data_IF_286276123654
#
_entry.id   IF_286276123654
#
_cell.length_a   1.000
_cell.length_b   1.000
_cell.length_c   1.000
_cell.angle_alpha   90.00
_cell.angle_beta   90.00
_cell.angle_gamma   90.00
#
_symmetry.space_group_name_H-M   'P 1'
#
loop_
_entity.id
_entity.type
_entity.pdbx_description
1 polymer ?
#
# COMPACT_ATOMS: atom_id res chain seq x y z
N UNK A 1 -7.81 -19.02 -0.40
CA UNK A 1 -7.77 -17.70 0.48
C UNK A 1 -7.01 -16.83 -0.54
N UNK A 2 -8.15 -15.38 -1.25
CA UNK A 2 -7.46 -14.76 -2.06
C UNK A 2 -7.05 -13.02 -1.63
N UNK A 3 -5.42 -12.93 -1.65
CA UNK A 3 -4.61 -12.07 -1.19
C UNK A 3 -4.72 -10.64 -1.97
N UNK A 4 -5.32 -9.60 -1.66
CA UNK A 4 -5.06 -8.09 -2.50
C UNK A 4 -3.33 -7.52 -1.54
N UNK A 5 -2.25 -7.84 -2.75
CA UNK A 5 -1.16 -7.62 -2.03
C UNK A 5 -0.99 -6.02 -2.97
N UNK A 6 -0.25 -5.11 -2.63
CA UNK A 6 0.36 -3.74 -2.50
C UNK A 6 1.60 -3.84 -2.61
N UNK A 7 2.74 -4.10 -3.63
CA UNK A 7 3.97 -3.62 -3.53
C UNK A 7 4.40 -2.62 -4.65
N UNK A 8 5.59 -1.99 -4.24
CA UNK A 8 6.19 -0.71 -5.01
C UNK A 8 6.66 -1.29 -6.37
N UNK A 9 7.51 -2.69 -6.44
CA UNK A 9 8.59 -3.43 -6.91
C UNK A 9 8.07 -4.88 -7.25
N UNK A 10 8.68 -5.43 -8.46
CA UNK A 10 8.99 -6.80 -8.51
C UNK A 10 9.57 -6.88 -10.05
N UNK A 11 10.10 -8.21 -9.65
CA UNK A 11 10.91 -8.62 -10.87
C UNK A 11 9.85 -9.02 -12.05
N UNK A 12 11.07 -8.41 -13.58
CA UNK A 12 12.52 -8.14 -13.70
C UNK A 12 13.30 -7.13 -13.10
N UNK A 13 12.14 -6.01 -13.08
CA UNK A 13 12.55 -4.12 -12.70
C UNK A 13 13.02 -4.58 -10.96
N UNK A 14 14.22 -4.44 -10.57
CA UNK A 14 14.82 -4.53 -8.83
C UNK A 14 15.45 -3.35 -9.08
N UNK A 15 15.06 -2.52 -7.84
CA UNK A 15 15.62 -1.58 -7.57
C UNK A 15 16.12 -1.72 -6.01
N UNK A 16 15.63 -2.62 -5.30
CA UNK A 16 16.29 -3.16 -3.89
C UNK A 16 15.52 -4.44 -3.35
N UNK A 17 15.82 -4.73 -2.16
CA UNK A 17 15.47 -6.09 -1.54
C UNK A 17 13.86 -5.82 -1.82
N UNK A 18 12.87 -5.18 -1.76
CA UNK A 18 11.78 -5.11 -1.30
C UNK A 18 11.15 -6.47 -2.75
N UNK A 19 11.81 -6.08 -4.28
CA UNK A 19 11.25 -7.01 -5.16
C UNK A 19 11.79 -8.20 -4.89
N UNK A 20 12.70 -8.64 -4.29
CA UNK A 20 12.96 -9.60 -4.33
C UNK A 20 11.89 -10.05 -2.97
N UNK A 21 11.47 -9.71 -1.88
CA UNK A 21 10.74 -10.00 -0.98
C UNK A 21 9.74 -10.42 -1.40
N UNK A 22 8.99 -9.56 -1.71
CA UNK A 22 7.61 -9.48 -3.25
C UNK A 22 7.87 -10.78 -3.86
N UNK A 23 8.65 -11.10 -5.05
CA UNK A 23 8.60 -12.06 -5.25
C UNK A 23 8.83 -13.68 -5.08
N UNK A 24 9.81 -13.53 -3.44
CA UNK A 24 9.60 -14.85 -2.61
C UNK A 24 8.40 -15.06 -2.16
N UNK A 25 7.95 -14.31 -1.35
CA UNK A 25 6.68 -14.07 -0.77
C UNK A 25 5.35 -14.52 -1.88
N UNK A 26 5.24 -14.20 -2.75
CA UNK A 26 4.15 -14.16 -3.94
C UNK A 26 3.97 -15.60 -4.35
N UNK A 27 5.48 -16.14 -4.70
CA UNK A 27 6.12 -17.31 -5.09
C UNK A 27 5.49 -18.45 -3.97
N UNK A 28 5.87 -18.18 -2.76
CA UNK A 28 5.62 -18.66 -1.79
C UNK A 28 4.11 -18.90 -1.22
N UNK A 29 3.33 -18.64 -1.68
CA UNK A 29 1.71 -18.44 -1.57
C UNK A 29 1.54 -19.32 -2.78
N UNK A 30 1.88 -19.00 -4.16
CA UNK A 30 1.53 -19.59 -5.23
C UNK A 30 1.43 -21.19 -4.88
N UNK A 31 2.89 -21.66 -4.10
CA UNK A 31 2.83 -23.19 -3.76
C UNK A 31 2.07 -23.60 -2.89
N UNK A 32 0.87 -22.88 -1.72
CA UNK A 32 0.53 -23.58 -1.35
C UNK A 32 -0.57 -24.32 -2.09
N UNK A 33 -0.97 -24.01 -3.31
CA UNK A 33 -2.30 -24.54 -3.76
C UNK A 33 -3.87 -24.12 -3.68
N UNK A 34 -3.75 -23.40 -2.52
CA UNK A 34 -5.16 -22.79 -2.09
C UNK A 34 -5.37 -21.43 -1.91
N UNK A 35 -3.75 -20.87 -2.16
CA UNK A 35 -3.97 -18.95 -2.54
C UNK A 35 -3.87 -18.45 -3.77
N UNK A 36 -4.07 -17.24 -3.76
CA UNK A 36 -4.31 -16.39 -4.87
C UNK A 36 -3.96 -15.31 -4.41
N UNK A 37 -3.13 -14.73 -5.44
CA UNK A 37 -2.61 -13.40 -5.49
C UNK A 37 -3.01 -12.46 -6.36
N UNK A 38 -3.29 -11.39 -6.32
CA UNK A 38 -3.72 -10.27 -7.22
C UNK A 38 -2.28 -9.36 -6.39
N UNK A 39 -0.91 -8.46 -7.14
CA UNK A 39 -0.54 -7.76 -7.23
C UNK A 39 -0.65 -6.87 -7.53
N UNK A 40 -0.61 -5.60 -6.79
CA UNK A 40 -0.77 -4.65 -7.05
C UNK A 40 0.52 -3.53 -6.99
N UNK A 41 1.44 -2.95 -8.53
CA UNK A 41 2.41 -1.97 -8.76
C UNK A 41 2.43 -1.15 -9.04
N UNK A 42 3.15 0.09 -8.94
CA UNK A 42 2.78 1.44 -10.25
C UNK A 42 2.72 1.20 -10.99
N UNK A 43 3.93 0.17 -12.09
CA UNK A 43 3.86 0.32 -13.42
C UNK A 43 4.94 -1.10 -13.65
N UNK A 44 4.49 -2.16 -13.96
CA UNK A 44 4.74 -3.56 -14.56
C UNK A 44 5.54 -3.48 -15.98
N UNK A 45 6.64 -4.29 -16.11
CA UNK A 45 7.02 -3.95 -16.81
C UNK A 45 6.44 -4.42 -18.06
N UNK A 46 6.06 -5.69 -17.90
CA UNK A 46 5.23 -6.83 -18.83
C UNK A 46 6.18 -7.93 -18.99
N UNK A 47 7.05 -8.36 -18.61
CA UNK A 47 7.58 -9.43 -18.37
C UNK A 47 7.71 -10.57 -16.49
N UNK A 48 6.95 -9.87 -16.53
CA UNK A 48 6.24 -10.77 -14.84
C UNK A 48 6.36 -11.92 -14.96
N UNK A 49 6.62 -12.99 -14.04
CA UNK A 49 6.15 -14.10 -14.35
C UNK A 49 5.14 -14.26 -14.08
N UNK A 50 3.85 -15.66 -14.85
CA UNK A 50 2.30 -15.54 -14.86
C UNK A 50 2.15 -16.44 -13.73
N UNK A 51 2.71 -16.40 -12.66
CA UNK A 51 2.16 -17.36 -11.29
C UNK A 51 1.41 -16.48 -10.75
N UNK A 52 1.03 -15.26 -11.01
CA UNK A 52 0.28 -14.85 -10.10
C UNK A 52 -0.63 -13.54 -11.20
N UNK A 53 -1.85 -13.43 -10.24
CA UNK A 53 -2.19 -11.98 -11.54
C UNK A 53 -1.48 -10.73 -10.99
N UNK A 54 -0.74 -9.65 -11.89
CA UNK A 54 -0.28 -8.64 -11.43
C UNK A 54 -1.32 -7.30 -12.14
N UNK A 55 -1.74 -6.62 -11.41
CA UNK A 55 -2.28 -5.32 -11.55
C UNK A 55 -1.33 -4.08 -12.01
N UNK A 56 -1.35 -3.46 -13.00
CA UNK A 56 -0.41 -2.02 -13.15
C UNK A 56 -1.20 -0.96 -13.07
N UNK A 57 -1.11 -0.11 -11.80
CA UNK A 57 -2.29 1.10 -11.07
C UNK A 57 -2.14 1.98 -12.03
N UNK A 58 -0.98 2.25 -13.08
CA UNK A 58 -1.07 2.97 -14.23
C UNK A 58 -1.83 2.43 -15.77
N UNK A 59 -2.57 1.28 -15.10
CA UNK A 59 -3.57 0.84 -16.36
C UNK A 59 -4.79 0.59 -16.03
N UNK A 60 -5.12 1.09 -14.70
CA UNK A 60 -6.65 1.23 -13.90
C UNK A 60 -7.47 2.88 -14.43
N UNK A 61 -8.23 2.87 -15.18
CA UNK A 61 -8.90 3.81 -15.32
C UNK A 61 -9.38 4.11 -13.94
N UNK A 62 -10.19 5.67 -13.85
CA UNK A 62 -10.43 6.53 -12.64
C UNK A 62 -11.90 6.72 -12.97
N UNK A 63 -12.69 6.42 -11.99
CA UNK A 63 -14.17 6.96 -11.91
C UNK A 63 -14.24 7.87 -11.03
N UNK A 64 -13.94 9.02 -11.37
CA UNK A 64 -14.03 10.52 -10.40
C UNK A 64 -15.13 10.38 -9.70
N UNK A 65 -16.28 10.20 -9.84
CA UNK A 65 -17.50 9.74 -8.83
C UNK A 65 -16.85 8.95 -8.04
N UNK A 66 -16.54 7.83 -8.19
CA UNK A 66 -16.32 6.82 -6.98
C UNK A 66 -15.28 7.17 -6.13
N UNK A 67 -14.29 8.09 -6.58
CA UNK A 67 -12.88 8.08 -5.85
C UNK A 67 -13.42 9.49 -4.96
N UNK A 68 -14.14 9.95 -5.44
CA UNK A 68 -14.82 11.60 -4.75
C UNK A 68 -15.88 11.10 -3.27
N UNK A 69 -16.52 9.53 -3.60
CA UNK A 69 -17.45 9.42 -2.66
C UNK A 69 -16.28 8.82 -1.77
N UNK A 70 -15.65 7.58 -1.92
CA UNK A 70 -14.56 7.27 -1.22
C UNK A 70 -14.27 8.54 -0.21
N UNK A 71 -13.61 9.35 -0.75
CA UNK A 71 -13.24 10.49 0.11
C UNK A 71 -13.93 11.02 0.46
N UNK A 72 -15.08 11.62 0.66
CA UNK A 72 -16.14 11.92 0.99
C UNK A 72 -16.83 10.91 2.47
N UNK A 73 -16.87 9.87 1.84
CA UNK A 73 -17.17 8.85 2.90
C UNK A 73 -15.99 9.14 3.98
N UNK A 74 -14.81 8.77 3.92
CA UNK A 74 -13.41 9.14 4.72
C UNK A 74 -13.67 10.28 5.70
N UNK A 75 -14.19 11.21 5.45
CA UNK A 75 -13.90 12.53 5.87
C UNK A 75 -15.33 13.09 6.72
N UNK A 76 -16.48 12.01 6.15
CA UNK A 76 -17.69 12.50 6.88
C UNK A 76 -17.74 11.55 8.15
N UNK A 77 -17.29 10.64 8.51
CA UNK A 77 -16.99 9.90 9.71
C UNK A 77 -16.29 10.68 10.78
N UNK A 78 -15.27 12.00 10.62
CA UNK A 78 -14.37 12.84 10.97
C UNK A 78 -15.10 13.83 10.92
N UNK A 79 -16.18 14.36 9.99
CA UNK A 79 -15.98 16.07 10.06
C UNK A 79 -17.22 16.19 11.14
N UNK A 80 -17.56 17.53 11.83
CA UNK A 80 -18.84 18.27 12.28
C UNK A 80 -19.74 18.70 10.84
N UNK A 81 -21.09 19.18 10.71
CA UNK A 81 -21.57 19.48 9.85
C UNK A 81 -20.99 21.17 9.07
N UNK A 82 -20.54 21.77 10.07
CA UNK A 82 -19.86 23.01 9.82
C UNK A 82 -18.78 22.77 9.21
N UNK A 83 -18.12 21.80 9.25
CA UNK A 83 -16.46 21.48 8.50
C UNK A 83 -16.87 20.83 7.20
N UNK A 84 -18.04 20.30 7.66
CA UNK A 84 -18.26 19.88 6.34
C UNK A 84 -19.07 20.38 5.02
N UNK A 85 -19.76 21.81 5.05
CA UNK A 85 -20.13 23.00 4.31
C UNK A 85 -18.83 23.70 3.87
N UNK A 86 -17.64 23.39 4.93
CA UNK A 86 -16.57 24.50 4.34
C UNK A 86 -15.74 23.37 3.14
N UNK A 87 -15.56 22.30 3.70
CA UNK A 87 -14.77 21.73 2.87
C UNK A 87 -15.66 21.42 1.40
N UNK A 88 -17.03 21.06 1.53
CA UNK A 88 -17.21 20.54 0.02
C UNK A 88 -16.96 21.74 -1.24
N UNK A 89 -16.40 23.09 -1.03
CA UNK A 89 -16.08 23.93 -1.87
C UNK A 89 -14.43 23.78 -1.81
N UNK A 90 -14.01 23.03 -1.38
CA UNK A 90 -12.65 22.85 -1.42
C UNK A 90 -11.90 21.13 -2.12
N UNK A 91 -13.28 20.32 -2.17
CA UNK A 91 -13.37 18.77 -2.88
C UNK A 91 -12.73 19.07 -4.44
N UNK A 92 -13.01 20.12 -5.08
CA UNK A 92 -12.77 20.10 -6.26
C UNK A 92 -11.65 20.89 -7.02
N UNK A 93 -11.23 21.71 -5.59
CA UNK A 93 -9.95 21.83 -6.29
C UNK A 93 -8.80 20.95 -6.14
N UNK A 94 -9.17 19.93 -4.64
CA UNK A 94 -8.09 19.05 -4.34
C UNK A 94 -7.76 17.94 -5.70
N UNK A 95 -8.95 18.10 -6.63
CA UNK A 95 -8.62 16.82 -7.56
C UNK A 95 -8.13 17.23 -8.92
N UNK A 96 -8.47 19.23 -9.06
CA UNK A 96 -7.83 19.36 -10.15
C UNK A 96 -6.16 19.42 -10.48
N UNK A 97 -5.70 18.91 -9.90
CA UNK A 97 -3.92 18.84 -9.90
C UNK A 97 -3.74 16.94 -10.18
N UNK A 98 -4.70 15.96 -10.42
CA UNK A 98 -4.28 15.30 -10.86
C UNK A 98 -4.84 14.51 -12.25
N UNK A 99 -3.81 14.25 -12.79
CA UNK A 99 -3.88 14.20 -14.06
C UNK A 99 -3.76 12.51 -14.72
N UNK A 100 -4.76 12.61 -15.48
CA UNK A 100 -4.68 11.39 -16.45
C UNK A 100 -4.90 11.63 -17.34
N UNK A 101 -4.12 10.00 -18.22
CA UNK A 101 -3.80 10.22 -19.62
C UNK A 101 -5.51 10.24 -20.02
N UNK A 102 -5.38 10.20 -21.83
CA UNK A 102 -6.62 10.04 -22.85
C UNK A 102 -7.38 8.89 -22.55
N UNK A 103 -7.07 7.17 -21.73
CA UNK A 103 -7.35 6.64 -21.37
C UNK A 103 -8.21 6.70 -19.67
N UNK A 104 -8.12 7.80 -18.96
CA UNK A 104 -8.77 7.81 -17.86
C UNK A 104 -7.38 7.33 -16.91
N UNK A 105 -5.88 7.19 -17.28
CA UNK A 105 -5.51 6.29 -16.05
C UNK A 105 -4.52 7.44 -15.35
N UNK A 106 -4.21 7.22 -14.35
CA UNK A 106 -2.45 8.34 -13.69
C UNK A 106 -1.32 7.68 -14.51
N UNK A 107 -0.50 8.77 -14.89
CA UNK A 107 0.85 7.96 -15.19
C UNK A 107 1.65 7.57 -14.03
N UNK A 108 2.50 6.79 -14.02
CA UNK A 108 3.42 6.30 -13.03
C UNK A 108 5.05 6.24 -13.51
N UNK A 109 6.13 7.07 -13.07
CA UNK A 109 7.48 6.88 -13.46
C UNK A 109 7.68 5.18 -13.88
N UNK A 110 7.49 4.66 -12.37
CA UNK A 110 8.35 3.37 -11.92
C UNK A 110 9.49 3.54 -11.51
N UNK A 111 9.88 3.02 -10.01
CA UNK A 111 10.71 3.07 -9.25
C UNK A 111 10.79 4.33 -8.65
N UNK A 112 11.70 4.92 -7.89
CA UNK A 112 11.91 5.89 -7.19
C UNK A 112 11.90 7.65 -7.63
N UNK A 113 11.28 8.28 -8.12
CA UNK A 113 10.78 9.59 -8.55
C UNK A 113 11.42 10.72 -7.79
N UNK A 114 11.64 11.32 -8.28
CA UNK A 114 11.37 13.11 -7.17
C UNK A 114 10.05 13.23 -6.91
N UNK A 115 8.82 13.23 -7.27
CA UNK A 115 7.62 13.25 -6.64
C UNK A 115 7.42 12.35 -6.18
N UNK A 116 7.79 11.35 -5.69
CA UNK A 116 7.64 9.93 -4.87
C UNK A 116 6.40 9.99 -4.18
N UNK A 117 5.97 11.16 -3.40
CA UNK A 117 4.78 11.40 -2.23
C UNK A 117 3.69 11.77 -3.23
N UNK A 118 3.69 12.06 -4.43
CA UNK A 118 2.63 12.23 -5.46
C UNK A 118 2.23 10.74 -6.33
N UNK A 119 3.35 10.04 -5.91
CA UNK A 119 2.85 8.78 -6.67
C UNK A 119 2.30 7.96 -5.97
N UNK A 120 2.97 7.96 -4.87
CA UNK A 120 2.11 7.51 -2.80
C UNK A 120 0.91 7.57 -2.90
N UNK A 121 0.38 9.00 -2.70
CA UNK A 121 -0.96 9.66 -2.86
C UNK A 121 -1.82 8.98 -4.27
N UNK A 122 -1.16 9.00 -5.46
CA UNK A 122 -2.04 8.67 -6.90
C UNK A 122 -2.17 6.85 -6.35
N UNK A 123 -1.15 6.24 -6.03
CA UNK A 123 -1.39 4.55 -5.89
C UNK A 123 -2.34 4.47 -4.62
N UNK A 124 -2.34 5.04 -3.85
CA UNK A 124 -3.31 5.02 -2.81
C UNK A 124 -4.34 5.35 -2.67
N UNK A 125 -5.28 6.24 -4.03
CA UNK A 125 -6.21 6.41 -4.40
C UNK A 125 -6.94 5.56 -5.78
N UNK A 126 -5.50 4.99 -6.89
CA UNK A 126 -6.25 3.67 -7.12
C UNK A 126 -6.60 2.51 -6.22
N UNK A 127 -5.70 2.18 -5.80
CA UNK A 127 -6.04 1.21 -4.59
C UNK A 127 -7.18 0.87 -4.10
N UNK A 128 -8.45 2.37 -3.75
CA UNK A 128 -9.37 1.96 -3.53
C UNK A 128 -10.80 1.02 -4.97
N UNK A 129 -10.25 2.17 -5.74
CA UNK A 129 -10.40 1.85 -7.17
C UNK A 129 -10.66 0.26 -7.33
N UNK A 130 -9.27 -0.04 -7.63
CA UNK A 130 -9.19 -1.82 -7.12
C UNK A 130 -9.86 -2.77 -6.10
N UNK A 131 -9.77 -2.35 -4.87
CA UNK A 131 -10.28 -2.59 -3.91
C UNK A 131 -11.98 -3.16 -4.72
N UNK A 132 -12.85 -2.07 -5.14
CA UNK A 132 -14.05 -2.08 -5.33
C UNK A 132 -14.12 -3.09 -6.16
N UNK A 133 -13.04 -3.57 -7.62
CA UNK A 133 -13.26 -4.28 -8.60
C UNK A 133 -12.79 -5.73 -8.63
N UNK A 134 -12.21 -5.68 -7.76
CA UNK A 134 -11.19 -7.20 -6.93
C UNK A 134 -12.06 -7.91 -5.81
N UNK A 135 -12.54 -9.18 -5.95
CA UNK A 135 -13.67 -10.04 -5.17
C UNK A 135 -11.31 -10.30 -4.24
N UNK A 136 -11.41 -10.57 -2.95
CA UNK A 136 -10.46 -10.63 -1.95
C UNK A 136 -11.04 -10.96 -0.75
N UNK A 137 -10.05 -11.66 -0.14
CA UNK A 137 -9.97 -11.91 1.45
C UNK A 137 -9.61 -11.26 2.47
N UNK A 138 -8.35 -10.75 1.92
CA UNK A 138 -7.16 -10.03 2.70
C UNK A 138 -6.38 -8.92 2.33
N UNK A 139 -6.37 -7.81 2.79
CA UNK A 139 -4.85 -7.13 2.03
C UNK A 139 -3.63 -7.31 2.92
N UNK A 140 -2.67 -7.23 2.01
CA UNK A 140 -1.17 -6.74 2.36
C UNK A 140 -0.54 -6.25 1.47
N UNK A 141 0.14 -4.81 2.73
CA UNK A 141 1.06 -4.17 2.10
C UNK A 141 2.56 -4.30 2.33
N UNK A 142 3.07 -4.06 1.58
CA UNK A 142 4.99 -4.37 1.79
C UNK A 142 5.27 -2.49 1.47
N UNK A 143 5.95 -2.34 2.96
CA UNK A 143 6.43 -0.78 3.23
C UNK A 143 5.49 0.22 3.31
N UNK A 144 6.19 1.69 3.54
CA UNK A 144 5.75 2.75 3.95
C UNK A 144 4.99 3.33 2.32
N UNK A 145 5.35 3.20 1.51
CA UNK A 145 5.43 2.88 0.33
C UNK A 145 3.94 3.02 -0.28
N UNK A 146 3.94 1.45 0.38
CA UNK A 146 2.50 0.85 0.11
C UNK A 146 1.02 1.12 0.89
N UNK A 147 1.61 1.53 2.35
CA UNK A 147 0.64 1.76 3.70
C UNK A 147 -0.72 2.39 2.93
N UNK A 148 -0.28 3.39 2.77
CA UNK A 148 -1.73 4.91 2.03
C UNK A 148 -2.80 4.00 1.20
N UNK A 149 -2.02 2.92 0.58
CA UNK A 149 -2.78 2.31 -0.22
C UNK A 149 -3.96 0.93 0.32
N UNK A 150 -3.00 0.21 1.11
CA UNK A 150 -3.27 -0.65 1.86
C UNK A 150 -4.54 -0.16 3.21
N UNK A 151 -4.51 1.14 3.56
CA UNK A 151 -5.53 1.98 4.55
C UNK A 151 -6.44 1.95 3.65
N UNK A 152 -6.32 2.53 2.72
CA UNK A 152 -7.45 2.86 1.18
C UNK A 152 -8.16 1.64 1.11
N UNK A 153 -7.83 0.73 0.77
CA UNK A 153 -8.56 -0.41 0.09
C UNK A 153 -9.44 -0.72 1.15
N UNK A 154 -8.93 -0.97 2.91
CA UNK A 154 -9.23 -1.37 4.00
C UNK A 154 -10.70 -0.39 4.20
N UNK A 155 -10.45 1.12 4.26
CA UNK A 155 -11.77 1.73 4.18
C UNK A 155 -12.71 1.31 3.10
N UNK A 156 -12.42 1.24 1.87
CA UNK A 156 -13.53 0.86 0.66
C UNK A 156 -13.95 -0.40 0.84
N UNK A 157 -13.53 -1.61 0.92
CA UNK A 157 -13.79 -3.16 1.40
C UNK A 157 -13.89 -3.39 2.45
N UNK A 158 -13.79 -2.70 3.53
CA UNK A 158 -14.60 -3.43 5.09
C UNK A 158 -12.97 -4.88 5.01
N UNK A 159 -12.37 -5.34 4.54
CA UNK A 159 -11.24 -6.65 4.70
C UNK A 159 -10.04 -6.02 5.64
N UNK A 160 -9.67 -7.27 6.15
CA UNK A 160 -8.52 -7.19 7.26
C UNK A 160 -7.25 -6.49 6.74
N UNK A 161 -6.71 -5.56 7.04
CA UNK A 161 -5.33 -5.59 6.74
C UNK A 161 -4.28 -5.58 6.99
N UNK A 162 -3.34 -6.67 6.88
CA UNK A 162 -1.86 -7.04 7.25
C UNK A 162 -0.93 -6.21 6.43
N UNK A 163 -0.14 -5.58 6.86
CA UNK A 163 0.84 -4.44 6.84
C UNK A 163 2.38 -5.40 6.73
N UNK A 164 3.27 -5.52 5.90
CA UNK A 164 4.98 -6.07 6.34
C UNK A 164 6.18 -5.28 6.11
N UNK A 165 6.43 -4.87 7.25
CA UNK A 165 7.86 -4.11 7.51
C UNK A 165 8.79 -4.58 7.24
N UNK A 166 9.78 -4.16 6.23
CA UNK A 166 10.99 -5.19 5.79
C UNK A 166 11.63 -4.06 6.59
N UNK A 167 11.57 -2.43 6.61
CA UNK A 167 12.60 -1.90 7.19
C UNK A 167 11.76 -0.41 7.07
N UNK A 168 12.10 0.10 8.84
CA UNK A 168 11.52 1.04 9.10
C UNK A 168 12.51 2.96 8.54
N UNK A 169 11.83 3.95 8.58
CA UNK A 169 12.64 4.87 8.51
C UNK A 169 13.36 4.91 9.63
N UNK A 170 13.56 4.79 10.75
CA UNK A 170 14.31 4.73 11.60
C UNK A 170 16.22 3.48 11.21
N UNK A 171 15.70 2.75 10.78
CA UNK A 171 16.72 1.55 10.06
C UNK A 171 17.10 2.68 8.70
N UNK A 172 16.41 3.40 8.32
CA UNK A 172 16.75 4.03 7.01
C UNK A 172 17.62 5.20 7.16
N UNK A 173 17.34 6.15 8.11
CA UNK A 173 17.86 6.99 8.30
C UNK A 173 18.76 7.09 9.54
N UNK A 174 19.09 6.00 10.09
CA UNK A 174 20.49 5.61 11.17
C UNK A 174 19.60 6.57 12.79
N UNK A 175 18.64 6.25 12.64
CA UNK A 175 17.53 7.17 13.99
C UNK A 175 17.00 9.05 13.68
N UNK A 176 17.88 9.61 12.72
CA UNK A 176 17.30 10.91 11.93
C UNK A 176 16.05 10.38 11.58
N UNK A 177 14.86 10.45 11.82
CA UNK A 177 13.72 10.05 10.78
C UNK A 177 13.03 11.24 10.24
N UNK A 178 12.60 11.08 8.71
CA UNK A 178 12.03 12.14 8.53
C UNK A 178 10.32 11.83 8.71
N UNK A 179 9.79 13.15 9.40
CA UNK A 179 8.46 13.04 9.95
C UNK A 179 7.55 12.87 8.99
N UNK A 180 7.38 13.44 7.80
CA UNK A 180 6.74 12.86 6.76
C UNK A 180 6.29 11.25 6.63
N UNK A 181 7.81 10.61 6.68
CA UNK A 181 7.65 9.07 6.60
C UNK A 181 7.12 8.49 7.63
N UNK A 182 7.60 8.86 8.95
CA UNK A 182 7.33 8.26 10.45
C UNK A 182 5.53 8.38 10.35
N UNK A 183 5.10 9.61 9.80
CA UNK A 183 3.80 9.73 9.82
C UNK A 183 3.23 8.77 8.73
N UNK A 184 3.70 8.52 7.79
CA UNK A 184 3.11 7.98 7.01
C UNK A 184 3.01 6.57 7.42
N UNK A 185 4.12 5.75 8.14
CA UNK A 185 4.31 4.46 8.56
C UNK A 185 3.85 4.22 9.57
N UNK A 186 2.92 5.53 10.33
CA UNK A 186 2.63 5.46 11.81
C UNK A 186 1.18 5.22 11.67
N UNK A 187 0.39 5.77 10.41
CA UNK A 187 -1.07 5.65 10.04
C UNK A 187 -1.62 4.40 9.73
N UNK A 188 -0.22 3.37 8.98
CA UNK A 188 -0.48 2.32 8.19
C UNK A 188 -0.21 1.41 9.20
N UNK A 189 0.73 1.45 10.39
CA UNK A 189 0.63 0.68 11.92
C UNK A 189 -0.92 0.50 12.48
N UNK A 190 -1.40 2.40 12.73
CA UNK A 190 -2.47 2.35 13.41
C UNK A 190 -3.70 1.73 12.74
N UNK A 191 -3.99 1.68 11.42
CA UNK A 191 -4.86 0.95 10.98
C UNK A 191 -4.95 -0.64 10.43
N UNK A 192 -3.69 -0.76 10.68
CA UNK A 192 -3.66 -2.35 10.61
C UNK A 192 -4.74 -3.17 11.34
N UNK A 193 -4.72 -4.60 10.91
CA UNK A 193 -5.21 -5.63 11.95
C UNK A 193 -3.90 -6.62 12.24
N UNK A 194 -3.16 -6.86 11.21
CA UNK A 194 -1.99 -7.23 11.79
C UNK A 194 -0.49 -7.03 11.09
N UNK A 195 0.26 -6.72 11.90
CA UNK A 195 1.76 -5.71 11.75
C UNK A 195 2.82 -7.43 11.52
N UNK A 196 3.21 -7.44 10.39
CA UNK A 196 4.27 -8.81 10.05
C UNK A 196 5.93 -7.85 9.86
N UNK A 197 6.54 -8.17 10.68
CA UNK A 197 8.14 -7.98 11.08
C UNK A 197 9.06 -8.80 10.11
N UNK A 198 10.08 -8.71 9.58
CA UNK A 198 11.17 -9.12 8.86
C UNK A 198 12.10 -9.65 10.14
N UNK A 199 12.38 -9.14 11.26
CA UNK A 199 13.18 -9.59 12.27
C UNK A 199 12.73 -9.11 14.06
N UNK A 200 13.41 -9.41 14.71
CA UNK A 200 13.12 -8.95 15.87
C UNK A 200 13.59 -7.57 16.56
N UNK A 201 14.44 -6.95 15.84
CA UNK A 201 14.80 -5.95 15.76
C UNK A 201 13.69 -4.94 15.23
N UNK A 202 13.09 -4.96 14.05
CA UNK A 202 12.46 -4.71 13.06
C UNK A 202 11.02 -4.23 14.51
N UNK A 203 10.47 -5.39 14.38
CA UNK A 203 9.82 -5.92 15.67
C UNK A 203 9.75 -4.79 16.88
N UNK A 204 10.62 -4.72 17.53
CA UNK A 204 11.07 -3.87 19.04
C UNK A 204 11.25 -2.44 18.69
N UNK A 205 11.35 -1.94 17.00
CA UNK A 205 10.99 -0.74 16.74
C UNK A 205 10.06 -0.14 16.40
N UNK A 206 9.07 -1.10 15.99
CA UNK A 206 7.49 -0.91 15.73
C UNK A 206 7.10 -0.41 17.06
N UNK A 207 7.39 -1.46 18.13
CA UNK A 207 6.71 -1.79 19.49
C UNK A 207 7.28 -0.23 20.06
N UNK A 208 8.31 0.05 20.10
CA UNK A 208 9.01 0.72 20.70
C UNK A 208 8.91 2.42 20.30
N UNK A 209 8.93 2.65 19.02
CA UNK A 209 9.07 3.76 18.65
C UNK A 209 7.75 4.42 17.51
N UNK A 210 7.24 3.10 17.05
CA UNK A 210 5.81 3.72 16.43
C UNK A 210 4.71 3.49 17.75
N UNK A 211 4.70 2.69 18.76
CA UNK A 211 3.91 2.37 19.92
C UNK A 211 3.21 1.35 19.62
N UNK A 212 3.04 0.51 18.43
CA UNK A 212 2.10 -0.54 18.22
C UNK A 212 2.35 -1.95 19.21
N UNK A 213 0.87 -2.39 19.42
CA UNK A 213 0.58 -3.56 20.66
C UNK A 213 1.39 -4.71 19.98
N UNK A 214 2.02 -5.05 21.08
CA UNK A 214 2.78 -6.73 20.87
C UNK A 214 2.05 -7.66 20.43
N UNK A 215 0.63 -7.52 20.72
CA UNK A 215 -0.37 -8.81 20.19
C UNK A 215 -0.62 -8.28 18.84
N UNK A 216 -0.63 -7.35 18.19
CA UNK A 216 -0.66 -7.19 16.76
C UNK A 216 0.80 -7.68 16.36
N UNK A 217 1.52 -7.14 16.19
CA UNK A 217 3.05 -7.50 15.53
C UNK A 217 3.76 -9.11 16.08
N UNK A 218 4.16 -9.64 14.46
CA UNK A 218 4.38 -10.51 14.44
C UNK A 218 5.61 -10.67 13.51
N UNK A 219 6.64 -11.89 13.78
CA UNK A 219 7.46 -12.12 13.04
C UNK A 219 7.39 -12.64 11.86
N UNK A 220 7.67 -12.51 10.37
CA UNK A 220 7.88 -13.38 9.50
C UNK A 220 8.98 -13.97 9.68
N UNK A 221 8.85 -15.77 8.97
CA UNK A 221 9.97 -16.76 9.29
C UNK A 221 11.02 -16.08 8.46
N UNK A 222 11.96 -16.83 8.60
CA UNK A 222 13.31 -15.93 7.56
C UNK A 222 12.79 -16.66 6.31
N UNK A 223 13.19 -15.64 5.15
CA UNK A 223 12.68 -16.20 4.17
C UNK A 223 14.31 -17.00 3.38
N UNK A 224 15.33 -16.87 3.82
CA UNK A 224 16.91 -17.44 3.52
C UNK A 224 16.96 -18.60 3.99
N UNK A 225 16.51 -19.75 3.35
CA UNK A 225 17.42 -20.58 3.42
C UNK A 225 18.61 -20.26 2.91
N UNK A 226 19.74 -20.46 4.53
CA UNK A 226 21.25 -20.64 4.19
C UNK A 226 21.25 -22.11 3.17
N UNK A 227 21.44 -21.46 2.40
CA UNK A 227 21.98 -22.46 1.40
C UNK A 227 23.99 -22.85 1.98
#
# INVERSE_FOLDING_TARGET
>A
MKVLMFGWEFPPKIYGGLAVASYGITKGLSLQGDMETIFCMPKPSGEEEKFLKIIGMNQVPIVWRDVHYDYLKSRLLEMTPEEYYSFRDHIYADFSYMHVNDLGCMEFAGGYPGNLHEEINNFSIIAGVVARQQEFDIIHAHDWLTYPAGVHAKMVSGKPLCIHVHATDFDRSRGKVNPTVYSIEKNGMDHADCIMCVSELTRRTVINEYHQAVSYTHLTLPTTSRV
#
